data_IF_444164390661
#
_entry.id   IF_444164390661
#
_cell.length_a   1.000
_cell.length_b   1.000
_cell.length_c   1.000
_cell.angle_alpha   90.00
_cell.angle_beta   90.00
_cell.angle_gamma   90.00
#
_symmetry.space_group_name_H-M   'P 1'
#
loop_
_entity.id
_entity.type
_entity.pdbx_description
1 polymer ?
#
# COMPACT_ATOMS: atom_id res chain seq x y z
N UNK A 1 -22.04 25.40 -43.57
CA UNK A 1 -21.66 25.68 -42.43
C UNK A 1 -22.84 25.62 -42.08
N UNK A 2 -22.71 25.14 -40.08
CA UNK A 2 -23.69 25.02 -39.25
C UNK A 2 -23.31 25.56 -37.95
N UNK A 3 -23.18 26.70 -37.55
CA UNK A 3 -23.69 27.26 -36.29
C UNK A 3 -24.66 27.07 -35.64
N UNK A 4 -23.82 26.37 -34.17
CA UNK A 4 -24.86 26.46 -33.19
C UNK A 4 -24.65 27.31 -31.70
N UNK A 5 -25.93 28.30 -31.73
CA UNK A 5 -25.53 29.18 -29.73
C UNK A 5 -26.15 28.49 -28.95
N UNK A 6 -26.10 28.58 -27.54
CA UNK A 6 -26.53 27.85 -27.26
C UNK A 6 -26.48 29.24 -25.67
N UNK A 7 -27.29 28.97 -24.72
CA UNK A 7 -27.49 30.12 -23.82
C UNK A 7 -27.80 29.51 -22.52
N UNK A 8 -27.20 29.46 -21.03
CA UNK A 8 -27.90 28.98 -20.12
C UNK A 8 -27.67 30.15 -19.20
N UNK A 9 -28.98 29.64 -18.22
CA UNK A 9 -29.00 30.63 -17.19
C UNK A 9 -29.09 29.59 -15.97
N UNK A 10 -28.88 30.39 -14.92
CA UNK A 10 -28.48 29.81 -13.26
C UNK A 10 -30.28 29.68 -13.01
N UNK A 11 -30.83 27.98 -12.88
CA UNK A 11 -31.77 27.82 -12.47
C UNK A 11 -32.29 27.61 -11.19
N UNK A 12 -31.19 27.57 -10.43
CA UNK A 12 -31.44 27.16 -9.08
C UNK A 12 -30.07 27.08 -8.32
N UNK A 13 -29.56 27.31 -7.15
CA UNK A 13 -28.62 26.96 -5.86
C UNK A 13 -28.69 25.41 -6.00
N UNK A 14 -27.17 24.85 -6.07
CA UNK A 14 -26.68 23.63 -5.78
C UNK A 14 -26.18 23.46 -4.18
N UNK A 15 -26.56 22.76 -3.56
CA UNK A 15 -26.09 22.29 -2.08
C UNK A 15 -24.56 22.37 -2.33
N UNK A 16 -24.40 23.21 -1.27
CA UNK A 16 -22.88 23.53 -1.03
C UNK A 16 -22.17 22.15 -1.19
N UNK A 17 -21.28 21.68 -1.61
CA UNK A 17 -20.53 20.63 -1.17
C UNK A 17 -19.94 20.35 0.36
N UNK A 18 -19.73 19.08 0.41
CA UNK A 18 -19.68 18.40 2.06
C UNK A 18 -17.87 19.36 1.95
N UNK A 19 -18.25 19.84 3.35
CA UNK A 19 -16.33 20.71 3.60
C UNK A 19 -15.49 19.32 3.56
N UNK A 20 -14.67 19.71 2.80
CA UNK A 20 -13.45 19.06 2.38
C UNK A 20 -13.12 18.34 4.14
N UNK A 21 -13.02 17.03 3.77
CA UNK A 21 -12.14 16.64 4.76
C UNK A 21 -11.07 17.11 5.49
N UNK A 22 -10.70 17.61 5.91
CA UNK A 22 -9.39 18.16 6.29
C UNK A 22 -8.84 16.87 6.74
N UNK A 23 -7.27 16.95 6.50
CA UNK A 23 -6.27 16.36 6.80
C UNK A 23 -6.32 16.08 7.89
N UNK A 24 -5.86 14.92 9.19
CA UNK A 24 -5.95 15.18 10.35
C UNK A 24 -4.34 16.37 11.00
N UNK A 25 -4.60 16.72 12.08
CA UNK A 25 -3.82 17.64 12.28
C UNK A 25 -2.32 17.21 12.37
N UNK A 26 -2.13 15.44 13.15
CA UNK A 26 -0.58 15.42 12.99
C UNK A 26 -0.26 15.21 12.03
N UNK A 27 -0.87 15.18 10.82
CA UNK A 27 -0.37 15.12 9.65
C UNK A 27 0.37 16.42 8.92
N UNK A 28 -1.28 17.52 9.09
CA UNK A 28 -1.09 18.63 8.43
C UNK A 28 -0.02 19.33 9.17
N UNK A 29 0.43 19.54 10.43
CA UNK A 29 1.01 20.19 11.33
C UNK A 29 2.66 19.36 11.51
N UNK A 30 2.64 18.11 11.48
CA UNK A 30 3.72 17.48 11.88
C UNK A 30 4.24 17.66 13.23
N UNK A 31 3.60 18.35 13.99
CA UNK A 31 3.91 18.74 15.32
C UNK A 31 3.57 17.57 16.39
N UNK A 32 2.57 17.00 16.24
CA UNK A 32 1.56 16.19 16.76
C UNK A 32 2.52 14.90 16.88
N UNK A 33 2.83 13.83 17.51
CA UNK A 33 3.03 12.58 17.37
C UNK A 33 1.84 11.68 16.71
N UNK A 34 2.65 10.83 15.97
CA UNK A 34 1.37 9.59 14.71
C UNK A 34 0.99 8.69 15.49
N UNK A 35 -0.48 8.51 15.59
CA UNK A 35 -1.09 7.99 16.92
C UNK A 35 -0.70 6.30 16.02
N UNK A 36 -1.06 5.56 17.45
CA UNK A 36 -0.89 4.51 17.08
C UNK A 36 -2.32 3.57 17.36
N UNK A 37 -2.73 3.29 15.91
CA UNK A 37 -4.17 3.08 15.58
C UNK A 37 -3.74 1.55 15.11
N UNK A 38 -4.73 0.89 15.92
CA UNK A 38 -5.01 -0.69 15.24
C UNK A 38 -4.74 -1.10 13.72
N UNK A 39 -5.42 0.10 12.98
CA UNK A 39 -4.56 -0.22 11.38
C UNK A 39 -2.97 0.15 11.35
N UNK A 40 -2.61 0.97 11.84
CA UNK A 40 -0.96 1.18 11.90
C UNK A 40 -0.47 0.14 12.37
N UNK A 41 -0.63 -0.34 13.50
CA UNK A 41 -0.07 -1.49 14.15
C UNK A 41 0.08 -2.72 13.20
N UNK A 42 -1.11 -3.02 12.68
CA UNK A 42 -1.31 -3.68 11.81
C UNK A 42 -0.35 -3.92 10.39
N UNK A 43 -0.01 -2.41 9.92
CA UNK A 43 0.36 -2.37 8.67
C UNK A 43 1.89 -2.26 9.04
N UNK A 44 2.37 -1.81 10.70
CA UNK A 44 3.40 -2.04 10.63
C UNK A 44 4.32 -3.08 10.62
N UNK A 45 3.43 -4.22 11.64
CA UNK A 45 3.77 -5.91 11.62
C UNK A 45 4.05 -6.08 10.02
N UNK A 46 3.24 -6.11 9.23
CA UNK A 46 3.16 -6.44 7.87
C UNK A 46 4.32 -6.55 7.30
N UNK A 47 4.39 -4.60 7.32
CA UNK A 47 5.88 -4.26 6.66
C UNK A 47 6.92 -4.62 7.21
N UNK A 48 7.61 -4.86 8.44
CA UNK A 48 8.31 -5.86 8.77
C UNK A 48 8.17 -6.92 8.71
N UNK A 49 7.61 -7.51 8.17
CA UNK A 49 7.92 -9.16 7.38
C UNK A 49 7.82 -8.95 6.60
N UNK A 50 7.73 -8.19 5.60
CA UNK A 50 7.74 -7.77 4.46
C UNK A 50 9.37 -7.61 4.05
N UNK A 51 9.70 -6.53 4.82
CA UNK A 51 11.52 -5.80 5.30
C UNK A 51 12.19 -7.26 4.92
N UNK A 52 11.94 -8.13 6.46
CA UNK A 52 12.47 -9.08 6.76
C UNK A 52 12.83 -10.40 5.54
N UNK A 53 11.97 -10.60 4.36
CA UNK A 53 11.56 -11.72 3.11
C UNK A 53 12.78 -10.86 2.54
N UNK A 54 12.52 -9.52 2.22
CA UNK A 54 13.39 -8.92 1.10
C UNK A 54 14.80 -9.04 1.55
N UNK A 55 15.24 -9.37 3.37
CA UNK A 55 16.78 -9.16 3.49
C UNK A 55 17.15 -10.45 3.33
N UNK A 56 16.27 -11.51 3.09
CA UNK A 56 17.03 -12.97 2.68
C UNK A 56 16.82 -13.14 1.85
N UNK A 57 16.89 -12.41 0.02
CA UNK A 57 17.36 -12.12 -0.94
C UNK A 57 18.51 -12.24 -1.05
N UNK A 58 19.19 -13.33 -1.48
CA UNK A 58 20.55 -13.09 -1.60
C UNK A 58 20.99 -13.90 -2.73
N UNK A 59 19.97 -14.32 -3.84
CA UNK A 59 20.31 -14.60 -4.93
C UNK A 59 20.53 -16.60 -5.11
N UNK A 60 20.35 -17.07 -3.60
CA UNK A 60 21.25 -18.32 -3.69
C UNK A 60 19.34 -19.24 -3.28
N UNK A 61 18.89 -18.59 -2.18
CA UNK A 61 17.32 -18.98 -1.47
C UNK A 61 16.50 -19.48 -2.57
N UNK A 62 15.37 -20.78 -2.57
CA UNK A 62 14.41 -20.77 -2.93
C UNK A 62 13.42 -20.09 -1.83
N UNK A 63 12.03 -19.67 -2.41
CA UNK A 63 11.12 -19.73 -1.54
C UNK A 63 10.95 -20.89 -0.47
N UNK A 64 10.64 -21.61 -0.84
CA UNK A 64 10.98 -23.32 0.70
C UNK A 64 11.84 -22.84 1.24
N UNK A 65 12.73 -22.68 0.82
CA UNK A 65 14.33 -22.10 1.86
C UNK A 65 13.69 -21.01 3.13
N UNK A 66 13.25 -19.31 1.92
CA UNK A 66 13.18 -18.70 2.83
C UNK A 66 11.28 -19.20 3.70
N UNK A 67 10.86 -20.09 3.28
CA UNK A 67 9.51 -20.71 4.34
C UNK A 67 9.91 -20.47 5.85
N UNK A 68 11.22 -22.03 5.64
CA UNK A 68 11.50 -22.37 6.50
C UNK A 68 11.98 -21.45 7.73
N UNK A 69 13.05 -20.04 6.94
CA UNK A 69 13.16 -18.94 8.25
C UNK A 69 12.26 -18.57 8.90
N UNK A 70 11.28 -17.89 8.03
CA UNK A 70 10.07 -17.55 8.43
C UNK A 70 9.53 -18.34 9.71
N UNK A 71 9.42 -19.62 9.62
CA UNK A 71 8.77 -20.50 10.36
C UNK A 71 9.88 -20.80 11.84
N UNK A 72 10.99 -20.42 11.36
CA UNK A 72 11.99 -20.56 12.12
C UNK A 72 11.61 -19.25 13.72
N UNK A 73 11.81 -18.12 13.22
CA UNK A 73 11.51 -17.03 13.20
C UNK A 73 10.20 -16.79 13.82
N UNK A 74 9.25 -18.00 14.07
CA UNK A 74 7.78 -18.04 14.55
C UNK A 74 7.31 -17.11 14.23
N UNK A 75 7.05 -16.26 13.03
CA UNK A 75 6.18 -15.41 12.42
C UNK A 75 5.19 -15.58 11.55
N UNK A 76 5.29 -17.03 10.76
CA UNK A 76 4.12 -17.67 10.51
C UNK A 76 4.31 -19.09 10.34
N UNK A 77 3.78 -19.93 9.49
CA UNK A 77 3.72 -20.99 9.75
C UNK A 77 4.13 -21.48 8.17
N UNK A 78 5.02 -22.79 8.43
CA UNK A 78 5.23 -23.30 6.83
C UNK A 78 4.84 -22.74 5.67
N UNK A 79 3.04 -23.49 5.90
CA UNK A 79 2.05 -23.71 4.63
C UNK A 79 1.45 -22.36 4.76
N UNK A 80 1.53 -21.10 5.72
CA UNK A 80 1.00 -19.80 5.25
C UNK A 80 2.35 -18.86 4.55
N UNK A 81 3.36 -19.34 5.12
CA UNK A 81 4.48 -18.85 4.13
C UNK A 81 4.80 -18.71 2.99
N UNK A 82 4.81 -20.36 2.54
CA UNK A 82 5.27 -20.14 0.89
C UNK A 82 4.11 -19.38 -0.01
N UNK A 83 3.11 -19.52 0.24
CA UNK A 83 2.26 -18.94 -0.64
C UNK A 83 2.26 -17.24 -0.19
N UNK A 84 2.54 -16.50 0.84
CA UNK A 84 2.42 -15.27 1.33
C UNK A 84 3.90 -14.74 0.64
N UNK A 85 5.41 -15.32 0.55
CA UNK A 85 6.30 -15.22 0.01
C UNK A 85 6.14 -14.69 -1.59
N UNK A 86 5.33 -15.92 -2.07
CA UNK A 86 5.04 -16.01 -3.52
C UNK A 86 4.43 -14.86 -4.23
N UNK A 87 3.49 -14.39 -3.43
CA UNK A 87 2.55 -13.53 -3.52
C UNK A 87 3.44 -12.01 -4.13
N UNK A 88 4.42 -11.74 -2.74
CA UNK A 88 4.84 -10.93 -2.48
C UNK A 88 5.77 -10.82 -3.57
N UNK A 89 6.78 -11.96 -4.24
CA UNK A 89 7.71 -12.01 -5.47
C UNK A 89 7.35 -11.74 -6.29
N UNK A 90 6.25 -12.05 -6.45
CA UNK A 90 5.19 -11.86 -7.53
C UNK A 90 5.05 -10.14 -8.13
N UNK A 91 4.46 -9.29 -6.66
CA UNK A 91 4.74 -7.79 -6.62
C UNK A 91 5.52 -7.24 -6.92
N UNK A 92 6.79 -7.54 -6.28
CA UNK A 92 8.04 -7.08 -6.71
C UNK A 92 8.53 -7.41 -8.37
N UNK A 93 9.03 -8.50 -8.78
CA UNK A 93 8.70 -8.41 -10.11
C UNK A 93 7.69 -7.81 -10.86
N UNK A 94 6.51 -7.19 -10.51
CA UNK A 94 5.66 -6.98 -11.51
C UNK A 94 6.33 -5.72 -11.49
N UNK A 95 6.69 -4.91 -9.74
CA UNK A 95 7.13 -3.20 -9.85
C UNK A 95 8.21 -3.15 -10.41
N UNK A 96 8.92 -4.11 -10.58
CA UNK A 96 10.65 -3.97 -11.32
C UNK A 96 10.60 -3.50 -12.74
N UNK A 97 9.56 -4.26 -13.19
CA UNK A 97 9.38 -4.42 -14.97
C UNK A 97 8.71 -3.30 -15.41
N UNK A 98 7.69 -2.49 -14.24
CA UNK A 98 6.74 -1.31 -14.33
C UNK A 98 7.97 0.09 -14.48
N UNK A 99 8.88 0.16 -13.07
CA UNK A 99 10.18 0.81 -12.95
C UNK A 99 10.86 0.95 -13.90
N UNK A 100 11.58 -0.35 -14.88
CA UNK A 100 12.19 -0.38 -16.35
C UNK A 100 11.71 0.81 -17.04
N UNK A 101 10.17 0.32 -17.30
CA UNK A 101 9.30 1.31 -18.50
C UNK A 101 9.51 3.01 -18.16
N UNK A 102 9.66 3.17 -17.44
CA UNK A 102 9.87 4.74 -17.17
C UNK A 102 11.46 5.66 -17.73
#
# INVERSE_FOLDING_TARGET
ERVFSFSSYKERDADKPPRHAALPDWIVTGKDPVPLTSSFRQQAMTTQIYSFIMSLIDGKRSIKDMAIVLEKQKLMSREEAEPAIRSFMTKMHDDSKRQAGF
#
